data_IF_768596315909
#
_entry.id   IF_768596315909
#
_cell.length_a   1.000
_cell.length_b   1.000
_cell.length_c   1.000
_cell.angle_alpha   90.00
_cell.angle_beta   90.00
_cell.angle_gamma   90.00
#
_symmetry.space_group_name_H-M   'P 1'
#
loop_
_entity.id
_entity.type
_entity.pdbx_description
1 polymer ?
#
# COMPACT_ATOMS: atom_id res chain seq x y z
N UNK A 1 -13.18 -11.17 -3.38
CA UNK A 1 -13.41 -9.55 -2.83
C UNK A 1 -13.63 -8.55 -4.22
N UNK A 2 -14.66 -8.07 -4.48
CA UNK A 2 -14.60 -7.45 -6.18
C UNK A 2 -14.14 -5.87 -5.62
N UNK A 3 -13.16 -6.11 -6.34
CA UNK A 3 -12.69 -4.45 -6.27
C UNK A 3 -13.24 -3.73 -7.14
N UNK A 4 -13.84 -2.71 -7.40
CA UNK A 4 -14.60 -1.40 -8.11
C UNK A 4 -14.03 -0.82 -8.52
N UNK A 5 -13.90 -0.29 -10.08
CA UNK A 5 -13.44 0.77 -10.56
C UNK A 5 -13.51 2.10 -10.30
N UNK A 6 -12.80 2.39 -9.97
CA UNK A 6 -12.90 4.26 -9.66
C UNK A 6 -11.13 4.93 -9.70
N UNK A 7 -11.27 6.15 -10.98
CA UNK A 7 -10.74 7.50 -10.49
C UNK A 7 -9.24 7.85 -10.52
N UNK A 8 -8.98 8.73 -11.01
CA UNK A 8 -7.58 8.68 -12.02
C UNK A 8 -6.93 10.03 -11.05
N UNK A 9 -7.01 10.52 -9.62
CA UNK A 9 -6.55 10.86 -9.04
C UNK A 9 -5.74 10.71 -7.59
N UNK A 10 -5.93 8.96 -7.70
CA UNK A 10 -5.10 8.19 -6.47
C UNK A 10 -3.56 8.35 -6.83
N UNK A 11 -2.82 8.28 -6.64
CA UNK A 11 -1.21 7.58 -6.71
C UNK A 11 -1.28 5.63 -6.57
N UNK A 12 -2.02 5.89 -7.62
CA UNK A 12 -2.41 4.01 -8.44
C UNK A 12 -0.89 3.57 -8.78
N UNK A 13 -0.45 2.45 -8.05
CA UNK A 13 0.12 1.93 -8.15
C UNK A 13 0.06 0.46 -8.51
N UNK A 14 0.47 -0.12 -10.15
CA UNK A 14 0.09 -0.79 -10.74
C UNK A 14 0.83 -2.47 -9.64
N UNK A 15 0.06 -3.19 -9.47
CA UNK A 15 0.64 -4.88 -9.16
C UNK A 15 0.39 -5.86 -10.18
N UNK A 16 1.64 -6.31 -10.67
CA UNK A 16 1.23 -7.89 -11.45
C UNK A 16 1.91 -9.11 -10.63
N UNK A 17 0.21 -9.91 -10.86
CA UNK A 17 0.68 -11.65 -9.78
C UNK A 17 0.89 -12.42 -10.79
N UNK A 18 1.74 -13.35 -10.92
CA UNK A 18 1.79 -14.68 -12.04
C UNK A 18 0.66 -15.80 -11.82
N UNK A 19 -0.34 -15.38 -10.28
CA UNK A 19 -0.84 -17.01 -9.89
C UNK A 19 -2.24 -15.95 -8.82
N UNK A 20 -3.43 -16.38 -9.45
CA UNK A 20 -4.67 -16.63 -8.75
C UNK A 20 -5.64 -17.13 -9.52
N UNK A 21 -5.91 -18.55 -8.85
CA UNK A 21 -6.77 -19.11 -9.52
C UNK A 21 -8.46 -18.80 -8.84
N UNK A 22 -9.72 -18.52 -9.37
CA UNK A 22 -10.90 -18.35 -9.44
C UNK A 22 -11.51 -16.95 -9.21
N UNK A 23 -12.52 -16.54 -10.15
CA UNK A 23 -13.37 -15.50 -9.80
C UNK A 23 -13.69 -15.45 -11.28
N UNK A 24 -15.40 -15.83 -11.29
CA UNK A 24 -16.16 -16.28 -12.80
C UNK A 24 -16.33 -14.61 -13.69
N UNK A 25 -16.26 -15.32 -14.74
CA UNK A 25 -16.30 -14.21 -16.24
C UNK A 25 -17.11 -13.64 -16.80
N UNK A 26 -17.79 -12.66 -16.86
CA UNK A 26 -18.35 -11.89 -17.90
C UNK A 26 -19.93 -12.17 -18.53
N UNK A 27 -20.45 -10.79 -18.97
CA UNK A 27 -21.71 -10.13 -19.63
C UNK A 27 -21.15 -9.57 -21.03
N UNK A 28 -21.21 -9.22 -22.32
CA UNK A 28 -20.44 -8.87 -23.01
C UNK A 28 -20.65 -7.70 -23.64
N UNK A 29 -20.25 -6.65 -24.39
CA UNK A 29 -20.83 -5.66 -25.39
C UNK A 29 -20.33 -4.65 -25.60
N UNK A 30 -18.88 -3.99 -25.62
CA UNK A 30 -18.04 -2.93 -26.01
C UNK A 30 -16.77 -3.16 -27.03
N UNK A 31 -16.69 -3.10 -27.96
CA UNK A 31 -14.93 -3.38 -28.46
C UNK A 31 -14.35 -1.66 -28.21
N UNK A 32 -12.94 -2.55 -27.91
CA UNK A 32 -11.80 -1.65 -26.91
C UNK A 32 -10.74 -2.28 -27.52
N UNK A 33 -9.49 -1.65 -27.74
CA UNK A 33 -8.39 -2.32 -28.40
C UNK A 33 -7.62 -3.47 -28.27
N UNK A 34 -7.78 -4.26 -28.86
CA UNK A 34 -6.35 -6.14 -29.06
C UNK A 34 -5.50 -5.70 -27.54
N UNK A 35 -6.08 -6.71 -26.59
CA UNK A 35 -4.87 -7.37 -25.58
C UNK A 35 -5.31 -8.61 -25.05
N UNK A 36 -4.79 -9.66 -25.44
CA UNK A 36 -5.14 -10.95 -25.08
C UNK A 36 -3.83 -11.01 -24.20
N UNK A 37 -4.29 -11.29 -22.76
CA UNK A 37 -3.07 -11.91 -21.26
C UNK A 37 -3.48 -13.35 -21.08
N UNK A 38 -3.26 -14.61 -21.14
CA UNK A 38 -3.24 -15.54 -20.46
C UNK A 38 -2.48 -15.28 -19.11
N UNK A 39 -3.32 -15.75 -17.95
CA UNK A 39 -3.15 -15.62 -17.01
C UNK A 39 -1.94 -14.55 -16.59
N UNK A 40 -1.69 -13.46 -16.12
CA UNK A 40 -1.51 -12.42 -15.25
C UNK A 40 -2.29 -11.22 -14.93
N UNK A 41 -2.84 -11.48 -13.76
CA UNK A 41 -3.95 -10.47 -13.22
C UNK A 41 -2.66 -9.40 -12.70
N UNK A 42 -3.69 -8.01 -12.84
CA UNK A 42 -3.07 -6.47 -13.02
C UNK A 42 -3.91 -5.91 -11.93
N UNK A 43 -3.42 -5.91 -10.81
CA UNK A 43 -4.41 -4.57 -9.43
C UNK A 43 -3.91 -3.90 -9.25
N UNK A 44 -4.49 -2.43 -8.66
CA UNK A 44 -4.11 -1.58 -8.60
C UNK A 44 -4.00 -0.99 -7.03
N UNK A 45 -3.01 -0.96 -6.38
CA UNK A 45 -3.04 -0.26 -4.92
C UNK A 45 -2.83 1.10 -5.12
N UNK A 46 -3.46 1.89 -3.70
CA UNK A 46 -4.12 3.61 -3.72
C UNK A 46 -3.25 4.35 -3.05
N UNK A 47 -2.18 3.61 -2.21
CA UNK A 47 -0.89 3.99 -1.66
C UNK A 47 -0.08 3.23 -1.70
N UNK A 48 1.57 3.63 -1.15
CA UNK A 48 2.71 2.39 -1.19
C UNK A 48 2.12 1.67 -0.73
N UNK A 49 2.22 1.86 0.60
CA UNK A 49 1.40 0.82 2.13
C UNK A 49 0.39 -0.21 1.33
N UNK A 50 -1.10 0.30 1.23
CA UNK A 50 -1.80 -0.76 0.71
C UNK A 50 -1.55 -1.72 -0.96
N UNK A 51 -0.54 -1.02 -1.49
CA UNK A 51 0.06 -1.82 -2.51
C UNK A 51 1.13 -2.82 -2.04
N UNK A 52 1.40 -2.55 -0.69
CA UNK A 52 2.39 -4.10 -0.11
C UNK A 52 1.34 -4.59 -0.08
N UNK A 53 0.66 -4.27 0.87
CA UNK A 53 -0.10 -5.39 1.65
C UNK A 53 -0.99 -5.98 0.44
N UNK A 54 -1.26 -5.87 -0.67
CA UNK A 54 -2.14 -6.52 -1.87
C UNK A 54 -0.99 -6.78 -2.15
N UNK A 55 0.18 -6.99 -2.73
CA UNK A 55 1.36 -7.87 -2.53
C UNK A 55 2.04 -8.75 -1.86
N UNK A 56 1.10 -8.70 -0.13
CA UNK A 56 1.11 -9.78 0.00
C UNK A 56 0.01 -11.08 -0.31
N UNK A 57 -1.15 -10.65 -0.40
CA UNK A 57 -2.11 -10.98 -0.65
C UNK A 57 -2.32 -11.73 -1.69
N UNK A 58 -1.50 -11.07 -2.81
CA UNK A 58 -1.31 -12.00 -4.05
C UNK A 58 -0.24 -12.96 -4.14
N UNK A 59 -0.15 -13.11 -3.27
CA UNK A 59 0.74 -14.81 -3.26
C UNK A 59 2.40 -14.13 -3.01
N UNK A 60 3.16 -14.93 -2.43
CA UNK A 60 4.83 -15.09 -2.35
C UNK A 60 5.19 -14.43 -3.86
N UNK A 61 4.67 -13.96 -4.35
CA UNK A 61 5.40 -13.77 -6.15
C UNK A 61 4.87 -12.21 -6.32
N UNK A 62 5.08 -11.23 -6.33
CA UNK A 62 4.43 -10.15 -7.16
C UNK A 62 5.40 -8.94 -8.02
N UNK A 63 5.12 -8.37 -8.69
CA UNK A 63 5.87 -6.65 -8.83
C UNK A 63 4.79 -5.85 -8.73
N UNK A 64 5.38 -4.74 -8.11
CA UNK A 64 4.76 -3.20 -7.79
C UNK A 64 5.23 -1.93 -9.17
N UNK A 65 4.62 -1.65 -9.78
CA UNK A 65 5.51 -0.74 -10.65
C UNK A 65 4.63 0.40 -9.98
N UNK A 66 5.24 1.67 -9.84
CA UNK A 66 4.78 3.22 -9.56
C UNK A 66 5.83 3.85 -9.66
N UNK A 67 5.53 5.15 -9.40
CA UNK A 67 6.25 6.33 -9.47
C UNK A 67 7.21 7.20 -8.52
N UNK A 68 8.20 7.62 -8.01
CA UNK A 68 8.67 7.93 -7.38
C UNK A 68 7.87 9.45 -6.92
N UNK A 69 7.31 9.93 -5.30
CA UNK A 69 6.42 10.59 -5.17
C UNK A 69 5.08 11.34 -6.12
N UNK A 70 4.71 9.91 -6.87
CA UNK A 70 3.53 10.21 -7.83
C UNK A 70 4.17 10.77 -8.96
N UNK A 71 4.99 11.32 -9.27
CA UNK A 71 5.35 12.38 -9.88
C UNK A 71 7.01 11.55 -10.97
N UNK A 72 8.01 11.68 -9.93
CA UNK A 72 9.49 11.03 -10.61
C UNK A 72 9.27 10.09 -10.98
N UNK A 73 10.67 9.72 -11.39
CA UNK A 73 10.92 8.02 -12.21
C UNK A 73 9.85 6.87 -12.03
N UNK A 74 9.70 6.21 -12.95
CA UNK A 74 9.23 4.97 -12.72
C UNK A 74 10.00 3.80 -11.96
N UNK A 75 9.16 2.92 -10.81
CA UNK A 75 10.47 2.53 -10.37
C UNK A 75 10.03 1.07 -10.02
N UNK A 76 9.83 -0.16 -10.18
CA UNK A 76 9.48 -1.50 -9.92
C UNK A 76 10.17 -2.44 -8.32
N UNK A 77 9.33 -2.83 -7.86
CA UNK A 77 9.56 -3.20 -6.40
C UNK A 77 9.03 -5.06 -6.34
N UNK A 78 10.14 -5.60 -6.15
CA UNK A 78 9.54 -6.97 -6.56
C UNK A 78 9.99 -7.82 -5.65
N UNK A 79 8.99 -8.63 -5.12
CA UNK A 79 8.88 -9.71 -3.70
C UNK A 79 8.87 -10.93 -4.18
N UNK A 80 9.77 -11.98 -3.82
CA UNK A 80 10.10 -13.43 -4.88
C UNK A 80 10.21 -14.25 -3.57
N UNK A 81 9.81 -15.39 -3.51
CA UNK A 81 8.74 -16.38 -2.31
C UNK A 81 8.50 -15.81 -0.87
N UNK A 82 7.70 -14.83 -1.05
CA UNK A 82 7.87 -13.97 0.24
C UNK A 82 8.74 -12.66 0.48
N UNK A 83 9.93 -12.53 -0.34
CA UNK A 83 11.24 -11.70 0.11
C UNK A 83 10.97 -10.74 -0.75
N UNK A 84 10.78 -9.02 0.07
CA UNK A 84 11.25 -8.06 -0.40
C UNK A 84 12.71 -7.73 -1.40
N UNK A 85 12.72 -7.76 -2.57
CA UNK A 85 14.19 -7.98 -2.94
C UNK A 85 14.64 -5.86 -3.12
N UNK A 86 14.02 -5.63 -3.55
CA UNK A 86 14.17 -3.72 -3.85
C UNK A 86 14.10 -3.18 -2.68
N UNK A 87 15.05 -2.66 -1.83
CA UNK A 87 15.13 -2.76 -0.51
C UNK A 87 15.67 -0.82 -0.06
N UNK A 88 16.50 -0.71 -1.14
CA UNK A 88 16.75 0.88 -0.78
C UNK A 88 15.50 2.42 -1.19
N UNK A 89 14.58 1.93 -0.57
CA UNK A 89 13.39 2.45 -1.09
C UNK A 89 12.75 3.56 0.75
N UNK A 90 12.24 4.25 0.62
CA UNK A 90 11.47 4.37 1.99
C UNK A 90 10.11 4.91 1.36
N UNK A 91 9.41 5.09 2.21
CA UNK A 91 7.38 5.27 2.01
C UNK A 91 7.77 5.98 3.28
N UNK A 92 6.80 7.07 3.21
CA UNK A 92 6.73 8.61 3.53
C UNK A 92 4.83 8.68 3.96
N UNK A 93 4.93 8.44 5.54
CA UNK A 93 3.38 8.76 5.72
C UNK A 93 3.24 10.52 6.92
N UNK A 94 2.67 11.25 5.92
CA UNK A 94 2.90 12.20 6.56
C UNK A 94 1.41 12.68 7.36
N UNK A 95 0.53 11.71 7.42
CA UNK A 95 -0.77 12.10 8.12
C UNK A 95 -0.66 11.01 9.43
N UNK A 96 -1.16 11.77 10.61
CA UNK A 96 -0.69 11.10 11.86
C UNK A 96 -1.79 9.53 11.26
N UNK A 97 -1.40 8.21 11.41
CA UNK A 97 -2.43 7.45 11.70
C UNK A 97 -4.14 7.47 12.46
N UNK A 98 -4.26 8.21 13.69
CA UNK A 98 -5.25 8.75 14.14
C UNK A 98 -6.10 9.23 12.86
N UNK A 99 -5.87 10.09 12.23
CA UNK A 99 -6.54 10.96 11.47
C UNK A 99 -6.52 10.18 9.81
N UNK A 100 -5.91 9.10 9.55
CA UNK A 100 -6.10 8.32 8.60
C UNK A 100 -6.98 7.96 7.86
N UNK A 101 -8.53 7.86 8.87
CA UNK A 101 -9.44 7.54 7.90
C UNK A 101 -10.86 8.54 8.48
N UNK A 102 -10.42 9.78 8.38
CA UNK A 102 -10.77 11.04 8.53
C UNK A 102 -11.07 11.50 6.86
N UNK A 103 -9.85 10.91 6.45
CA UNK A 103 -10.11 11.17 5.10
C UNK A 103 -8.80 10.46 4.75
N UNK A 104 -9.38 9.28 4.03
CA UNK A 104 -8.95 8.18 3.67
C UNK A 104 -8.34 8.48 2.07
N UNK A 105 -8.91 8.63 1.35
CA UNK A 105 -8.14 8.94 0.14
C UNK A 105 -7.14 10.17 -0.13
N UNK A 106 -7.37 11.08 0.42
CA UNK A 106 -6.17 11.60 0.87
C UNK A 106 -4.93 11.33 1.30
N UNK A 107 -5.22 10.99 2.65
CA UNK A 107 -4.32 9.90 3.18
C UNK A 107 -3.17 9.31 2.18
N UNK A 108 -4.13 8.31 1.43
CA UNK A 108 -3.40 7.19 -0.04
C UNK A 108 -2.85 8.28 -0.53
N UNK A 109 -3.38 9.49 -0.93
CA UNK A 109 -2.72 10.10 -2.28
C UNK A 109 -1.65 10.42 -2.14
N UNK A 110 -1.07 10.95 -0.83
CA UNK A 110 -0.04 11.37 -0.15
C UNK A 110 1.04 10.44 0.84
N UNK A 111 0.37 9.52 0.90
CA UNK A 111 1.46 8.51 1.53
C UNK A 111 2.38 7.22 0.10
N UNK A 112 3.27 7.79 0.44
CA UNK A 112 4.12 7.80 -1.34
C UNK A 112 5.30 6.93 -1.72
N UNK A 113 5.89 6.14 -2.11
CA UNK A 113 7.06 5.50 -2.18
C UNK A 113 8.39 6.61 -2.56
N UNK A 114 9.49 6.83 -2.10
CA UNK A 114 10.69 7.73 -2.33
C UNK A 114 11.77 7.18 -2.31
N UNK A 115 12.82 6.90 -3.12
CA UNK A 115 14.60 6.68 -2.99
C UNK A 115 14.94 6.97 -1.66
N UNK A 116 14.61 7.97 -0.97
CA UNK A 116 15.47 8.66 0.12
C UNK A 116 14.72 9.67 0.58
N UNK A 117 15.29 9.81 2.32
CA UNK A 117 14.42 11.12 2.67
C UNK A 117 15.00 12.61 2.04
N UNK A 118 15.71 12.69 1.93
CA UNK A 118 15.94 14.24 0.87
C UNK A 118 14.97 14.30 -0.07
N UNK A 119 14.50 13.11 -0.85
CA UNK A 119 13.23 13.27 -1.86
C UNK A 119 12.14 13.88 -0.88
N UNK A 120 11.81 12.99 -0.26
CA UNK A 120 10.82 13.39 1.06
C UNK A 120 10.50 14.85 1.20
N UNK A 121 11.98 15.41 1.51
CA UNK A 121 11.99 16.69 2.20
C UNK A 121 11.51 17.53 1.34
N UNK A 122 12.06 17.40 -0.14
CA UNK A 122 11.95 18.61 -1.38
C UNK A 122 10.53 18.37 -1.56
N UNK A 123 9.81 16.86 -1.38
CA UNK A 123 8.64 17.01 -2.05
C UNK A 123 7.83 17.55 -1.17
N UNK A 124 8.05 17.58 0.15
CA UNK A 124 7.25 17.93 1.12
C UNK A 124 7.25 19.73 1.00
N UNK A 125 8.51 20.42 0.88
CA UNK A 125 8.81 21.77 0.60
C UNK A 125 7.82 22.57 -0.72
N UNK A 126 7.88 21.59 -1.48
CA UNK A 126 7.30 21.61 -3.04
C UNK A 126 5.76 21.74 -2.56
N UNK A 127 5.01 21.35 -2.37
CA UNK A 127 3.48 20.68 -1.84
C UNK A 127 3.25 21.44 -0.98
N UNK A 128 4.06 22.04 0.34
CA UNK A 128 3.37 22.48 1.08
C UNK A 128 2.76 21.36 2.18
N UNK A 129 3.08 20.36 2.25
CA UNK A 129 2.98 19.56 2.89
C UNK A 129 3.84 19.14 3.92
N UNK A 130 3.36 18.76 5.77
CA UNK A 130 4.08 18.87 7.01
C UNK A 130 4.70 17.22 6.17
N UNK A 131 6.53 17.29 6.45
CA UNK A 131 6.90 16.11 6.30
C UNK A 131 6.32 15.23 8.27
N UNK A 132 5.82 14.35 7.73
CA UNK A 132 5.57 13.17 9.06
C UNK A 132 6.40 12.29 8.90
N UNK A 133 6.42 10.94 9.34
CA UNK A 133 7.31 9.62 9.54
C UNK A 133 7.59 9.20 8.35
N UNK A 134 9.15 9.05 8.06
CA UNK A 134 9.70 8.19 6.81
C UNK A 134 10.49 6.95 7.36
N UNK A 135 9.92 5.87 6.50
CA UNK A 135 10.16 4.40 6.95
C UNK A 135 10.94 3.78 5.38
N UNK A 136 11.98 3.25 6.20
CA UNK A 136 12.58 1.85 4.77
C UNK A 136 11.51 0.97 4.05
N UNK A 137 11.47 0.60 3.16
CA UNK A 137 10.53 -0.18 2.69
C UNK A 137 9.89 -1.31 3.30
N UNK A 138 12.03 -1.81 3.92
CA UNK A 138 12.03 -3.14 4.57
C UNK A 138 11.04 -3.42 5.62
N UNK A 139 10.92 -2.32 6.47
CA UNK A 139 10.16 -2.16 7.52
C UNK A 139 8.77 -2.34 7.72
N UNK A 140 8.18 -0.96 6.24
CA UNK A 140 6.94 -1.47 6.03
C UNK A 140 6.29 -2.80 5.14
N UNK A 141 7.26 -3.04 5.13
CA UNK A 141 6.84 -4.53 3.90
C UNK A 141 6.43 -5.72 5.00
N UNK A 142 7.44 -5.78 6.13
CA UNK A 142 7.08 -6.64 7.09
C UNK A 142 5.90 -6.00 8.06
N UNK A 143 5.58 -5.15 8.40
CA UNK A 143 4.53 -4.41 8.64
C UNK A 143 3.15 -4.76 7.78
N UNK A 144 3.23 -4.30 6.76
CA UNK A 144 2.25 -5.18 5.81
C UNK A 144 2.18 -6.38 5.73
N UNK A 145 2.95 -7.32 6.08
CA UNK A 145 2.35 -8.51 5.74
C UNK A 145 2.14 -9.11 7.12
N UNK A 146 2.25 -8.27 8.27
CA UNK A 146 1.43 -8.37 9.40
C UNK A 146 -0.07 -8.09 9.42
N UNK A 147 -0.16 -6.65 8.74
CA UNK A 147 -1.30 -5.89 9.14
C UNK A 147 -2.43 -6.90 8.10
N UNK A 148 -1.79 -6.62 6.78
CA UNK A 148 -3.06 -7.25 5.88
C UNK A 148 -3.08 -8.97 5.92
N UNK A 149 -2.04 -9.48 6.33
CA UNK A 149 -1.79 -10.80 6.32
C UNK A 149 -2.76 -12.05 6.12
N UNK A 150 -3.79 -11.42 7.36
CA UNK A 150 -5.10 -12.41 7.52
C UNK A 150 -6.21 -11.70 6.87
N UNK A 151 -6.47 -10.49 6.47
CA UNK A 151 -7.24 -9.84 5.24
C UNK A 151 -8.25 -10.96 4.58
N UNK A 152 -7.39 -11.91 3.55
CA UNK A 152 -7.92 -13.09 2.99
C UNK A 152 -8.93 -13.80 3.86
N UNK A 153 -8.70 -14.08 5.03
CA UNK A 153 -9.38 -15.21 5.97
C UNK A 153 -10.89 -14.79 6.32
N UNK A 154 -11.58 -15.95 6.43
CA UNK A 154 -13.42 -15.91 6.12
C UNK A 154 -13.66 -14.99 7.98
N UNK A 155 -12.78 -15.64 8.60
CA UNK A 155 -12.92 -15.01 9.56
C UNK A 155 -12.40 -13.82 10.14
N UNK A 156 -11.80 -13.17 9.36
CA UNK A 156 -11.05 -11.96 9.39
C UNK A 156 -11.77 -10.79 9.90
N UNK A 157 -11.90 -10.20 11.06
CA UNK A 157 -12.08 -8.83 11.48
C UNK A 157 -11.45 -7.79 11.86
N UNK A 158 -12.01 -6.64 11.54
CA UNK A 158 -11.23 -5.23 11.78
C UNK A 158 -10.47 -5.16 12.89
N UNK A 159 -9.51 -5.05 12.93
CA UNK A 159 -8.02 -4.45 14.18
C UNK A 159 -8.77 -3.67 15.79
N UNK A 160 -8.86 -4.19 16.28
CA UNK A 160 -9.34 -3.31 17.49
C UNK A 160 -8.03 -1.94 17.87
N UNK A 161 -8.62 -1.07 18.67
CA UNK A 161 -7.61 -0.21 18.78
C UNK A 161 -6.19 -1.10 19.18
N UNK A 162 -6.57 -1.77 20.38
CA UNK A 162 -5.28 -2.17 21.28
C UNK A 162 -4.34 -2.95 20.13
N UNK A 163 -5.22 -3.81 19.42
CA UNK A 163 -4.19 -4.53 18.29
C UNK A 163 -3.54 -3.86 17.97
N UNK A 164 -4.09 -2.83 16.76
CA UNK A 164 -3.50 -1.77 16.00
C UNK A 164 -1.91 -1.24 16.74
N UNK A 165 -2.46 -0.57 18.03
CA UNK A 165 -1.67 -0.40 18.80
C UNK A 165 -0.23 -1.03 19.09
N UNK A 166 -0.42 -2.28 19.22
CA UNK A 166 0.39 -3.66 19.59
C UNK A 166 1.00 -3.92 18.07
N UNK A 167 0.48 -3.81 17.26
CA UNK A 167 0.87 -4.11 16.07
C UNK A 167 1.93 -3.03 15.37
N UNK A 168 1.86 -1.78 15.91
CA UNK A 168 3.08 -0.68 15.58
C UNK A 168 3.79 -1.06 16.45
N UNK A 169 3.86 -1.30 18.07
CA UNK A 169 5.09 -1.18 18.67
C UNK A 169 5.81 -2.18 18.10
N UNK A 170 5.31 -4.01 17.74
CA UNK A 170 6.20 -4.86 17.03
C UNK A 170 7.24 -4.31 16.15
N UNK A 171 6.14 -3.45 15.40
CA UNK A 171 7.14 -3.07 13.95
C UNK A 171 8.04 -1.97 14.48
N UNK A 172 8.12 -1.52 15.58
CA UNK A 172 8.81 0.08 15.36
C UNK A 172 8.35 0.82 14.80
N UNK A 173 7.05 1.10 14.98
CA UNK A 173 6.22 2.38 14.18
C UNK A 173 5.93 3.21 15.68
N UNK A 174 7.22 3.86 15.62
CA UNK A 174 6.51 4.83 17.07
C UNK A 174 6.98 6.53 16.73
N UNK A 175 6.29 6.82 17.66
CA UNK A 175 6.21 8.72 16.95
C UNK A 175 5.03 9.19 16.93
N UNK A 176 4.70 10.91 16.75
CA UNK A 176 3.43 10.99 16.80
C UNK A 176 2.70 10.92 15.67
N UNK A 177 3.30 10.07 14.54
CA UNK A 177 2.59 9.19 13.15
C UNK A 177 1.84 8.28 13.70
N UNK A 178 2.44 7.62 14.62
CA UNK A 178 1.89 6.07 15.09
C UNK A 178 1.17 6.01 16.80
N UNK A 179 1.01 7.34 16.82
CA UNK A 179 0.54 7.55 18.04
C UNK A 179 -1.24 7.69 17.89
N UNK A 180 -1.91 6.64 18.25
CA UNK A 180 -3.48 6.75 17.85
C UNK A 180 -4.58 6.67 19.07
N UNK A 181 -3.60 7.25 20.20
CA UNK A 181 -4.43 6.92 21.41
C UNK A 181 -4.79 5.46 22.54
N UNK A 182 -5.00 5.34 23.49
CA UNK A 182 -5.11 4.27 24.35
C UNK A 182 -6.58 3.85 24.99
N UNK A 183 -7.74 4.71 24.17
CA UNK A 183 -9.00 4.09 24.75
C UNK A 183 -10.28 3.51 24.29
N UNK A 184 -10.28 2.35 24.52
CA UNK A 184 -11.10 1.31 23.98
C UNK A 184 -11.95 1.92 22.96
N UNK A 185 -11.72 1.66 21.54
CA UNK A 185 -12.35 1.74 20.71
C UNK A 185 -11.78 0.58 19.25
N UNK A 186 -12.61 0.65 18.19
CA UNK A 186 -12.70 -0.24 16.67
C UNK A 186 -11.42 0.94 16.21
N UNK A 187 -10.50 0.66 15.30
CA UNK A 187 -9.59 1.10 14.29
C UNK A 187 -10.07 0.85 13.27
#
# INVERSE_FOLDING_TARGET
>A
MVFKPWQTTTALCCIRSPTMSGLPTHSPGHPQPVSFHLARKKWWGNCAWCSLGVMQLAGRNATLTTRLGAIGDEVSITIKNGELLDKDFVIHFPIPMRNAWNNVIFTCSVMLLFRNEAEVDEWCSTRGIPKGDVRPIQQIWDFATEWYGRHADADWTKWSLHDAVEIFRRHNLTGPIWDIGGDSGRF
#
